data_IF_238623436923
#
_entry.id   IF_238623436923
#
_cell.length_a   1.000
_cell.length_b   1.000
_cell.length_c   1.000
_cell.angle_alpha   90.00
_cell.angle_beta   90.00
_cell.angle_gamma   90.00
#
_symmetry.space_group_name_H-M   'P 1'
#
loop_
_entity.id
_entity.type
_entity.pdbx_description
1 polymer ?
#
# COMPACT_ATOMS: atom_id res chain seq x y z
N UNK A 1 -4.64 17.87 12.28
CA UNK A 1 -5.07 16.90 11.12
C UNK A 1 -3.75 16.04 10.58
N UNK A 2 -4.94 14.93 10.58
CA UNK A 2 -3.69 13.67 10.17
C UNK A 2 -3.17 13.74 8.86
N UNK A 3 -2.05 13.66 9.05
CA UNK A 3 -1.46 13.62 8.10
C UNK A 3 -1.32 12.21 6.65
N UNK A 4 -1.62 12.49 5.91
CA UNK A 4 -2.33 11.32 4.85
C UNK A 4 -0.60 10.55 4.62
N UNK A 5 -0.75 9.11 4.31
CA UNK A 5 0.30 8.70 3.96
C UNK A 5 0.96 8.91 2.63
N UNK A 6 2.26 9.07 2.29
CA UNK A 6 2.42 9.29 0.66
C UNK A 6 2.87 8.03 0.23
N UNK A 7 2.03 7.22 -0.85
CA UNK A 7 2.78 6.22 -1.15
C UNK A 7 2.85 5.96 -3.08
N UNK A 8 4.11 5.76 -3.03
CA UNK A 8 4.66 5.35 -4.17
C UNK A 8 4.50 3.69 -4.83
N UNK A 9 3.82 3.54 -5.81
CA UNK A 9 4.05 2.28 -6.50
C UNK A 9 5.50 1.61 -7.06
N UNK A 10 6.30 0.90 -6.69
CA UNK A 10 7.40 0.51 -7.24
C UNK A 10 7.19 -0.70 -8.59
N UNK A 11 8.50 -0.75 -8.99
CA UNK A 11 8.21 -2.14 -10.43
C UNK A 11 8.48 -3.08 -9.69
N UNK A 12 9.46 -3.36 -8.72
CA UNK A 12 10.10 -4.56 -8.57
C UNK A 12 9.94 -4.45 -6.37
N UNK A 13 9.95 -5.56 -5.87
CA UNK A 13 9.71 -5.93 -4.19
C UNK A 13 10.78 -5.55 -3.57
N UNK A 14 12.31 -5.80 -4.19
CA UNK A 14 13.49 -4.84 -3.83
C UNK A 14 13.67 -3.14 -3.50
N UNK A 15 12.80 -2.52 -4.10
CA UNK A 15 12.69 -1.38 -3.96
C UNK A 15 11.28 -1.19 -3.33
N UNK A 16 10.60 -1.72 -2.46
CA UNK A 16 9.26 -1.29 -1.87
C UNK A 16 9.87 -1.64 -0.22
N UNK A 17 9.23 -0.83 0.69
CA UNK A 17 9.07 -1.20 2.08
C UNK A 17 8.12 -2.66 2.51
N UNK A 18 7.27 -2.33 1.60
CA UNK A 18 5.80 -3.15 1.66
C UNK A 18 5.48 -3.90 0.65
N UNK A 19 5.08 -5.38 0.71
CA UNK A 19 3.97 -5.32 -0.16
C UNK A 19 2.65 -5.21 0.16
N UNK A 20 2.12 -4.90 -0.71
CA UNK A 20 0.36 -5.09 -0.99
C UNK A 20 -0.43 -5.96 -1.71
N UNK A 21 -1.42 -6.53 -0.73
CA UNK A 21 -2.46 -7.08 -1.35
C UNK A 21 -3.48 -7.19 -1.96
N UNK A 22 -4.50 -6.75 -2.59
CA UNK A 22 -5.44 -6.67 -2.47
C UNK A 22 -6.79 -8.11 -2.29
N UNK A 23 -7.62 -7.50 -0.93
CA UNK A 23 -8.54 -8.31 -0.89
C UNK A 23 -10.14 -7.99 -1.21
N UNK A 24 -10.55 -8.85 -0.92
CA UNK A 24 -12.25 -8.59 -1.27
C UNK A 24 -13.16 -8.22 -0.37
N UNK A 25 -12.99 -8.45 0.78
CA UNK A 25 -13.42 -8.71 2.46
C UNK A 25 -12.55 -7.44 2.98
N UNK A 26 -13.55 -7.22 4.11
CA UNK A 26 -13.04 -6.03 4.97
C UNK A 26 -12.38 -6.47 5.97
N UNK A 27 -12.60 -7.97 6.57
CA UNK A 27 -12.05 -8.70 7.38
C UNK A 27 -10.60 -9.24 7.23
N UNK A 28 -10.93 -9.70 5.66
CA UNK A 28 -9.48 -9.73 5.67
C UNK A 28 -8.12 -8.67 5.34
N UNK A 29 -8.65 -7.42 5.21
CA UNK A 29 -7.47 -6.40 5.59
C UNK A 29 -6.61 -6.72 7.11
N UNK A 30 -5.04 -6.21 6.85
CA UNK A 30 -4.42 -6.40 7.43
C UNK A 30 -3.57 -4.92 7.55
N UNK A 31 -2.36 -4.30 8.36
CA UNK A 31 -1.85 -2.90 8.14
C UNK A 31 -2.28 -2.72 7.20
N UNK A 32 -3.79 -2.10 6.75
CA UNK A 32 -4.20 -0.99 5.65
C UNK A 32 -3.76 0.34 6.49
N UNK A 33 -4.12 0.42 7.44
CA UNK A 33 -3.51 1.77 8.34
C UNK A 33 -2.08 2.30 8.06
N UNK A 34 -0.95 1.88 8.35
CA UNK A 34 0.50 2.12 7.16
C UNK A 34 -0.10 3.38 6.00
N UNK A 35 -1.25 2.93 4.94
CA UNK A 35 -1.32 3.73 3.56
C UNK A 35 -2.31 4.20 3.39
N UNK A 36 -3.85 3.94 4.78
CA UNK A 36 -5.10 4.54 4.33
C UNK A 36 -5.14 5.43 5.92
N UNK A 37 -5.53 6.33 5.59
CA UNK A 37 -5.54 6.98 4.32
C UNK A 37 -4.37 7.65 4.32
N UNK A 38 -4.63 7.69 2.50
CA UNK A 38 -2.73 7.76 1.95
C UNK A 38 -3.44 8.79 0.48
N UNK A 39 -2.60 9.39 0.15
CA UNK A 39 -2.79 9.76 -1.12
C UNK A 39 -0.83 8.86 -2.34
N UNK A 40 -1.48 8.69 -2.98
CA UNK A 40 -0.51 7.94 -4.34
C UNK A 40 0.40 9.62 -5.32
N UNK A 41 1.60 9.06 -4.60
CA UNK A 41 2.28 10.07 -5.51
C UNK A 41 3.14 9.60 -7.02
N UNK A 42 3.77 10.19 -7.86
CA UNK A 42 4.14 10.23 -8.63
C UNK A 42 5.63 9.82 -8.69
N UNK A 43 6.64 9.83 -7.68
CA UNK A 43 8.30 10.25 -7.40
C UNK A 43 7.79 9.30 -6.64
N UNK A 44 8.96 8.57 -6.23
CA UNK A 44 9.86 8.01 -5.00
C UNK A 44 9.97 9.16 -4.16
N UNK A 45 10.53 10.27 -4.04
CA UNK A 45 11.28 11.05 -3.32
C UNK A 45 10.18 12.27 -2.63
N UNK A 46 9.01 12.10 -3.19
CA UNK A 46 7.66 12.35 -2.65
C UNK A 46 7.71 11.37 -1.71
N UNK A 47 7.36 10.01 -1.54
CA UNK A 47 6.50 9.07 -0.85
C UNK A 47 7.07 8.93 0.34
N UNK A 48 6.05 8.43 1.48
CA UNK A 48 6.40 8.03 2.67
C UNK A 48 6.81 6.75 2.59
N UNK A 49 6.36 6.19 2.02
CA UNK A 49 6.07 4.39 2.06
C UNK A 49 6.00 4.40 0.38
N UNK A 50 7.07 3.13 -0.01
CA UNK A 50 7.10 2.35 -1.17
C UNK A 50 6.76 1.47 -0.96
N UNK A 51 5.59 1.23 -1.92
CA UNK A 51 4.62 -0.18 -1.83
C UNK A 51 4.71 -1.01 -3.33
N UNK A 52 4.97 -2.50 -3.26
CA UNK A 52 5.03 -3.45 -4.29
C UNK A 52 3.61 -4.21 -4.16
N UNK A 53 2.74 -4.17 -5.67
CA UNK A 53 1.48 -5.08 -5.18
C UNK A 53 1.91 -6.73 -5.81
N UNK A 54 1.97 -7.27 -5.10
CA UNK A 54 1.45 -9.05 -4.98
C UNK A 54 0.51 -9.74 -6.07
N UNK A 55 0.59 -10.74 -6.22
CA UNK A 55 -0.77 -11.38 -6.74
C UNK A 55 -0.94 -12.71 -5.55
N UNK A 56 -0.04 -12.80 -4.27
CA UNK A 56 -0.74 -13.41 -4.04
C UNK A 56 -0.68 -13.15 -2.14
N UNK A 57 -1.75 -13.25 -1.37
CA UNK A 57 -1.35 -12.70 -0.27
C UNK A 57 -0.66 -13.27 0.72
N UNK A 58 0.07 -14.27 1.06
CA UNK A 58 1.25 -14.81 1.45
C UNK A 58 2.28 -13.63 1.52
N UNK A 59 2.14 -13.61 0.18
CA UNK A 59 3.75 -12.54 0.18
C UNK A 59 3.56 -11.14 0.63
N UNK A 60 2.25 -10.92 0.52
CA UNK A 60 1.76 -9.33 1.39
C UNK A 60 1.96 -9.50 2.76
N UNK A 61 2.62 -8.06 2.84
CA UNK A 61 2.81 -7.59 4.55
C UNK A 61 1.62 -7.12 4.71
N UNK A 62 0.81 -6.00 3.94
CA UNK A 62 -0.61 -5.21 4.06
C UNK A 62 -1.35 -6.02 2.89
N UNK A 63 -2.70 -5.69 3.46
CA UNK A 63 -3.86 -6.10 2.73
C UNK A 63 -5.02 -5.71 3.17
N UNK A 64 -5.63 -5.12 1.69
CA UNK A 64 -6.22 -3.79 1.70
C UNK A 64 -7.44 -4.19 0.31
N UNK A 65 -8.53 -3.18 1.15
CA UNK A 65 -9.31 -3.06 -0.11
C UNK A 65 -9.04 -2.29 -1.32
N UNK A 66 -9.47 -2.55 -2.41
CA UNK A 66 -9.41 -1.66 -3.57
C UNK A 66 -9.42 0.04 -3.50
N UNK A 67 -10.70 -0.01 -2.63
CA UNK A 67 -11.64 0.92 -2.60
C UNK A 67 -11.05 1.69 -1.20
N UNK A 68 -10.29 1.28 -0.42
CA UNK A 68 -9.25 2.05 0.78
C UNK A 68 -7.81 2.34 0.22
N UNK A 69 -7.34 1.79 -0.76
CA UNK A 69 -6.10 1.63 -1.32
C UNK A 69 -5.81 3.98 -1.60
N UNK A 70 -4.75 4.20 -1.50
CA UNK A 70 -4.53 5.78 -1.72
C UNK A 70 -4.79 6.03 -2.97
N UNK A 71 -5.17 7.33 -3.49
CA UNK A 71 -5.77 7.58 -4.86
C UNK A 71 -4.70 8.94 -4.97
#
# INVERSE_FOLDING_TARGET
>A
MASKAKVFIVKHDYQADHRVYFVDHDYQQKNQQIISPGDLVDHDYQADVKVFIVNHDYQASIKILRKNFPK
#
